data_IF_144715418406
#
_entry.id   IF_144715418406
#
_cell.length_a   1.000
_cell.length_b   1.000
_cell.length_c   1.000
_cell.angle_alpha   90.00
_cell.angle_beta   90.00
_cell.angle_gamma   90.00
#
_symmetry.space_group_name_H-M   'P 1'
#
loop_
_entity.id
_entity.type
_entity.pdbx_description
1 polymer ?
#
# COMPACT_ATOMS: atom_id res chain seq x y z
N UNK A 1 -31.19 -38.19 -3.55
CA UNK A 1 -30.80 -36.85 -3.95
C UNK A 1 -31.14 -35.56 -3.68
N UNK A 2 -30.06 -34.72 -3.17
CA UNK A 2 -29.90 -33.48 -2.74
C UNK A 2 -30.00 -32.85 -3.93
N UNK A 3 -31.02 -31.52 -3.88
CA UNK A 3 -31.54 -30.40 -4.44
C UNK A 3 -29.90 -29.94 -5.33
N UNK A 4 -29.71 -29.12 -6.30
CA UNK A 4 -28.48 -28.46 -7.30
C UNK A 4 -28.89 -27.25 -6.48
N UNK A 5 -27.63 -26.72 -5.59
CA UNK A 5 -27.61 -25.16 -5.46
C UNK A 5 -26.85 -24.80 -6.86
N UNK A 6 -27.80 -24.10 -7.35
CA UNK A 6 -27.01 -22.57 -8.11
C UNK A 6 -26.52 -21.79 -7.64
N UNK A 7 -25.13 -21.60 -7.08
CA UNK A 7 -24.42 -20.77 -6.82
C UNK A 7 -24.41 -19.47 -8.43
N UNK A 8 -25.67 -18.52 -8.05
CA UNK A 8 -25.25 -17.41 -8.78
C UNK A 8 -24.75 -16.24 -8.21
N UNK A 9 -23.25 -16.31 -8.34
CA UNK A 9 -22.79 -15.18 -7.67
C UNK A 9 -21.34 -14.97 -8.90
N UNK A 10 -21.50 -13.26 -9.12
CA UNK A 10 -21.60 -12.48 -8.60
C UNK A 10 -21.61 -11.27 -9.43
N UNK A 11 -22.41 -9.93 -8.80
CA UNK A 11 -22.65 -9.15 -9.59
C UNK A 11 -21.36 -8.37 -10.30
N UNK A 12 -21.41 -8.27 -11.23
CA UNK A 12 -20.08 -7.86 -11.98
C UNK A 12 -20.25 -6.41 -11.53
N UNK A 13 -19.16 -6.12 -11.21
CA UNK A 13 -18.56 -4.85 -10.82
C UNK A 13 -17.87 -4.16 -11.85
N UNK A 14 -19.10 -3.24 -12.28
CA UNK A 14 -18.82 -2.48 -13.51
C UNK A 14 -17.91 -1.28 -13.45
N UNK A 15 -16.31 -1.75 -13.29
CA UNK A 15 -15.74 -1.03 -13.36
C UNK A 15 -15.49 -0.36 -14.96
N UNK A 16 -15.26 1.01 -15.18
CA UNK A 16 -15.41 2.08 -15.99
C UNK A 16 -13.83 3.22 -15.54
N UNK A 17 -12.94 2.44 -16.68
CA UNK A 17 -11.93 3.59 -16.99
C UNK A 17 -11.92 4.73 -17.80
N UNK A 18 -12.29 5.80 -17.42
CA UNK A 18 -12.34 6.83 -18.26
C UNK A 18 -10.85 6.91 -18.61
N UNK A 19 -10.46 7.34 -19.88
CA UNK A 19 -8.82 7.50 -20.19
C UNK A 19 -9.63 8.46 -21.39
N UNK A 20 -7.96 9.21 -21.60
CA UNK A 20 -7.88 10.26 -22.89
C UNK A 20 -8.21 9.84 -23.90
N UNK A 21 -8.95 10.13 -24.90
CA UNK A 21 -9.07 9.93 -26.35
C UNK A 21 -7.98 9.19 -27.14
N UNK A 22 -6.73 9.91 -27.08
CA UNK A 22 -5.89 9.46 -28.14
C UNK A 22 -5.42 7.97 -27.32
N UNK A 23 -5.26 7.65 -25.90
CA UNK A 23 -4.99 6.20 -25.37
C UNK A 23 -5.76 5.53 -25.75
N UNK A 24 -7.19 5.61 -25.70
CA UNK A 24 -8.29 4.77 -26.11
C UNK A 24 -8.47 4.43 -27.61
N UNK A 25 -7.99 5.20 -28.15
CA UNK A 25 -7.91 5.14 -29.77
C UNK A 25 -6.65 4.36 -29.91
N UNK A 26 -5.44 4.58 -28.95
CA UNK A 26 -4.67 3.62 -29.28
C UNK A 26 -5.03 2.00 -28.75
N UNK A 27 -5.17 2.08 -27.45
CA UNK A 27 -5.97 0.44 -27.18
C UNK A 27 -6.99 -0.33 -27.60
N UNK A 28 -7.71 0.78 -28.71
CA UNK A 28 -8.29 -0.18 -29.58
C UNK A 28 -8.06 -0.93 -30.75
N UNK A 29 -6.57 0.14 -31.09
CA UNK A 29 -5.84 -0.33 -31.95
C UNK A 29 -5.59 -1.54 -31.85
N UNK A 30 -4.71 -1.93 -30.82
CA UNK A 30 -3.61 -2.83 -30.29
C UNK A 30 -4.56 -3.76 -29.88
N UNK A 31 -6.03 -3.64 -29.32
CA UNK A 31 -7.06 -4.64 -28.95
C UNK A 31 -7.19 -5.58 -30.77
N UNK A 32 -7.60 -4.72 -31.37
CA UNK A 32 -8.10 -5.28 -32.96
C UNK A 32 -6.91 -5.80 -33.81
N UNK A 33 -5.64 -5.80 -33.44
CA UNK A 33 -4.28 -6.50 -34.02
C UNK A 33 -4.16 -7.76 -33.44
N UNK A 34 -4.37 -7.46 -32.19
CA UNK A 34 -4.29 -8.59 -31.43
C UNK A 34 -5.54 -9.72 -31.42
N UNK A 35 -6.51 -8.85 -31.53
CA UNK A 35 -7.65 -9.88 -31.43
C UNK A 35 -8.19 -10.21 -30.19
N UNK A 36 -8.13 -9.46 -28.91
CA UNK A 36 -8.12 -9.28 -27.92
C UNK A 36 -9.63 -8.63 -27.21
N UNK A 37 -9.95 -8.88 -25.89
CA UNK A 37 -11.26 -7.78 -25.87
C UNK A 37 -10.50 -6.71 -25.04
N UNK A 38 -10.94 -5.85 -25.30
CA UNK A 38 -10.77 -4.64 -25.08
C UNK A 38 -11.02 -4.39 -23.21
N UNK A 39 -11.70 -5.25 -22.53
CA UNK A 39 -11.61 -5.72 -21.36
C UNK A 39 -11.17 -6.51 -20.26
N UNK A 40 -10.28 -7.21 -21.38
CA UNK A 40 -9.35 -8.64 -20.82
C UNK A 40 -7.85 -7.70 -21.18
N UNK A 41 -7.40 -7.09 -21.80
CA UNK A 41 -6.11 -6.14 -22.11
C UNK A 41 -6.34 -5.23 -20.97
N UNK A 42 -7.54 -4.79 -20.38
CA UNK A 42 -7.57 -3.70 -19.18
C UNK A 42 -7.24 -4.24 -18.18
N UNK A 43 -7.67 -5.50 -17.99
CA UNK A 43 -7.71 -6.88 -16.22
C UNK A 43 -5.91 -7.04 -16.56
N UNK A 44 -5.34 -7.58 -17.56
CA UNK A 44 -4.32 -7.56 -17.90
C UNK A 44 -3.52 -6.58 -17.43
N UNK A 45 -3.67 -5.59 -18.06
CA UNK A 45 -2.54 -4.83 -18.02
C UNK A 45 -2.81 -3.85 -16.65
N UNK A 46 -3.83 -3.81 -15.87
CA UNK A 46 -3.86 -3.63 -14.47
C UNK A 46 -3.14 -4.87 -13.41
N UNK A 47 -3.21 -5.90 -13.59
CA UNK A 47 -2.21 -7.10 -13.23
C UNK A 47 -0.93 -7.28 -13.27
N UNK A 48 -0.62 -6.98 -14.64
CA UNK A 48 1.18 -6.71 -14.73
C UNK A 48 1.57 -5.59 -13.93
N UNK A 49 0.36 -4.26 -14.24
CA UNK A 49 1.13 -2.95 -13.68
C UNK A 49 1.22 -3.28 -11.56
N UNK A 50 0.19 -3.82 -11.47
CA UNK A 50 0.37 -4.44 -9.92
C UNK A 50 1.45 -5.22 -9.23
N UNK A 51 1.69 -6.08 -10.43
CA UNK A 51 2.64 -7.13 -10.41
C UNK A 51 4.02 -5.98 -10.28
N UNK A 52 4.34 -5.23 -10.94
CA UNK A 52 5.54 -4.26 -11.23
C UNK A 52 5.61 -3.14 -10.06
N UNK A 53 4.08 -2.98 -9.58
CA UNK A 53 4.22 -2.12 -8.11
C UNK A 53 4.03 -2.76 -7.78
N UNK A 54 5.66 -3.78 -6.82
CA UNK A 54 5.30 -3.53 -5.44
C UNK A 54 4.69 -2.96 -4.77
N UNK A 55 4.24 -3.43 -3.74
CA UNK A 55 3.33 -2.61 -2.94
C UNK A 55 3.97 -1.45 -2.44
N UNK A 56 3.33 -0.21 -2.81
CA UNK A 56 4.24 1.02 -1.98
C UNK A 56 3.89 1.47 -0.65
N UNK A 57 2.84 -0.28 -0.33
CA UNK A 57 3.05 0.04 1.19
C UNK A 57 4.14 0.03 1.75
N UNK A 58 5.05 0.83 2.79
CA UNK A 58 6.14 0.80 3.44
C UNK A 58 6.41 -0.69 3.45
N UNK A 59 7.90 -1.27 3.78
CA UNK A 59 7.95 -2.33 4.06
C UNK A 59 8.01 -2.53 5.61
N UNK A 60 6.76 -2.67 6.03
CA UNK A 60 6.30 -3.44 7.19
C UNK A 60 6.79 -4.59 7.03
N UNK A 61 8.08 -4.99 7.67
CA UNK A 61 8.98 -5.61 8.00
C UNK A 61 9.32 -5.49 9.44
N UNK A 62 7.77 -4.75 9.90
CA UNK A 62 7.63 -4.55 11.49
C UNK A 62 6.45 -5.68 11.23
N UNK A 63 7.39 -6.86 11.99
CA UNK A 63 6.30 -7.59 12.57
C UNK A 63 5.66 -7.18 13.84
N UNK A 64 4.32 -6.93 13.39
CA UNK A 64 3.20 -6.56 14.31
C UNK A 64 3.13 -7.42 15.52
N UNK A 65 3.62 -6.26 16.40
CA UNK A 65 3.67 -6.27 17.99
C UNK A 65 2.29 -7.07 18.11
N UNK A 66 2.22 -8.13 18.64
CA UNK A 66 0.67 -8.24 19.71
C UNK A 66 0.37 -7.55 20.38
N UNK A 67 -0.74 -7.41 21.17
CA UNK A 67 -1.28 -6.36 22.38
C UNK A 67 -1.02 -7.60 23.77
N UNK A 68 -0.54 -8.56 23.74
CA UNK A 68 0.61 -9.07 24.79
C UNK A 68 1.94 -8.38 25.17
N UNK A 69 2.98 -8.22 23.77
CA UNK A 69 3.70 -8.23 23.56
C UNK A 69 3.90 -6.18 23.89
N UNK A 70 3.08 -5.85 23.37
CA UNK A 70 3.05 -4.33 23.57
C UNK A 70 2.77 -3.77 25.34
N UNK A 71 2.01 -4.79 25.57
CA UNK A 71 1.57 -4.59 27.59
C UNK A 71 2.96 -4.80 28.36
N UNK A 72 3.74 -6.24 27.58
CA UNK A 72 4.72 -6.30 28.37
C UNK A 72 5.55 -5.47 28.07
N UNK A 73 5.99 -4.57 27.45
CA UNK A 73 6.76 -3.36 27.45
C UNK A 73 6.68 -2.16 28.34
N UNK A 74 5.09 -2.12 28.41
CA UNK A 74 4.42 -0.96 29.14
C UNK A 74 4.47 -1.17 30.95
N UNK A 75 4.68 -3.13 31.15
CA UNK A 75 4.28 -3.21 32.56
C UNK A 75 6.22 -3.14 33.32
N UNK A 76 7.20 -2.92 31.94
CA UNK A 76 8.24 -2.61 32.80
C UNK A 76 8.68 -1.56 33.46
N UNK A 77 9.58 -1.26 34.20
CA UNK A 77 10.24 -0.31 35.33
C UNK A 77 10.48 0.86 34.13
N UNK A 78 10.17 1.93 34.35
CA UNK A 78 10.45 3.17 33.57
C UNK A 78 11.94 3.65 33.20
N UNK A 79 12.77 2.84 33.93
CA UNK A 79 14.21 3.02 34.04
C UNK A 79 14.48 1.91 32.70
N UNK A 80 13.78 0.87 32.62
CA UNK A 80 14.25 -0.44 31.65
C UNK A 80 13.32 0.47 30.72
N UNK A 81 12.38 0.82 30.03
CA UNK A 81 11.77 1.29 29.17
C UNK A 81 12.71 2.33 28.37
N UNK A 82 13.36 3.08 29.16
CA UNK A 82 14.29 4.60 28.82
C UNK A 82 14.97 3.78 28.10
N UNK A 83 15.76 2.76 28.98
CA UNK A 83 16.92 2.19 28.07
C UNK A 83 16.42 1.64 26.59
N UNK A 84 15.74 0.67 26.44
CA UNK A 84 15.18 0.55 25.39
C UNK A 84 14.89 1.19 24.21
N UNK A 85 14.27 2.22 24.74
CA UNK A 85 14.28 3.35 23.55
C UNK A 85 14.93 4.05 23.53
N UNK A 86 16.27 4.72 24.19
CA UNK A 86 17.41 5.24 23.98
C UNK A 86 18.48 4.36 23.00
N UNK A 87 18.30 2.72 22.76
CA UNK A 87 18.88 1.84 22.15
C UNK A 87 18.16 2.40 20.59
N UNK A 88 16.91 2.40 20.64
CA UNK A 88 16.27 2.34 19.50
C UNK A 88 16.53 3.77 18.89
N UNK A 89 16.39 4.78 19.42
CA UNK A 89 16.71 6.10 18.94
C UNK A 89 17.91 5.98 18.55
N UNK A 90 19.07 5.33 19.09
CA UNK A 90 20.66 5.78 18.49
C UNK A 90 20.38 4.83 16.72
N UNK A 91 19.61 4.07 17.02
CA UNK A 91 19.72 2.52 15.88
C UNK A 91 19.23 3.80 14.37
N UNK A 92 17.64 4.75 14.70
CA UNK A 92 17.20 5.09 13.58
C UNK A 92 17.73 6.27 13.35
N UNK A 93 19.09 7.22 14.08
CA UNK A 93 19.75 8.22 13.98
C UNK A 93 19.98 8.46 12.62
N UNK A 94 20.86 7.30 12.13
CA UNK A 94 21.49 7.00 10.82
C UNK A 94 20.47 7.82 9.72
N UNK A 95 18.95 6.85 9.73
CA UNK A 95 18.66 7.02 8.85
C UNK A 95 17.52 8.70 8.87
N UNK A 96 17.25 9.34 9.40
CA UNK A 96 16.95 10.75 10.21
C UNK A 96 18.18 11.79 9.59
N UNK A 97 19.36 11.67 9.92
CA UNK A 97 20.91 12.05 9.51
C UNK A 97 20.68 12.29 7.70
N UNK A 98 20.31 11.47 7.57
CA UNK A 98 20.85 11.09 5.90
C UNK A 98 19.72 11.67 5.40
N UNK A 99 18.51 11.82 5.38
CA UNK A 99 17.30 12.45 4.78
C UNK A 99 16.91 13.88 5.71
N UNK A 100 17.19 14.32 4.71
CA UNK A 100 17.31 16.13 4.91
C UNK A 100 16.02 16.51 4.53
N UNK A 101 15.07 15.51 4.07
CA UNK A 101 13.39 16.48 3.45
C UNK A 101 12.61 16.16 4.91
N UNK A 102 12.77 16.46 5.99
CA UNK A 102 12.28 16.28 7.44
C UNK A 102 12.53 17.92 7.98
N UNK A 103 13.66 18.60 7.32
CA UNK A 103 14.23 19.92 7.97
C UNK A 103 13.02 21.04 6.90
N UNK A 104 12.55 20.55 6.25
CA UNK A 104 11.72 21.22 5.36
C UNK A 104 10.57 21.28 5.62
N UNK A 105 10.10 20.08 6.69
CA UNK A 105 8.26 20.42 6.73
C UNK A 105 8.62 20.61 8.29
N UNK A 106 9.61 21.07 9.24
CA UNK A 106 9.77 21.47 10.39
C UNK A 106 9.63 23.36 9.93
N UNK A 107 9.81 23.69 8.59
CA UNK A 107 9.44 25.04 8.26
C UNK A 107 8.33 25.97 8.54
N UNK A 108 6.97 25.35 9.03
CA UNK A 108 5.52 25.54 9.36
C UNK A 108 5.61 26.33 10.36
N UNK A 109 5.17 27.59 10.27
CA UNK A 109 4.54 28.37 11.84
C UNK A 109 3.87 27.48 12.73
N UNK A 110 4.03 27.06 13.84
CA UNK A 110 3.44 26.66 14.89
C UNK A 110 2.27 27.76 15.28
N UNK A 111 0.97 27.53 14.42
CA UNK A 111 -0.33 28.50 15.42
C UNK A 111 -0.44 27.98 16.72
N UNK A 112 -0.07 28.17 17.50
CA UNK A 112 -0.76 28.02 18.87
C UNK A 112 -2.48 28.84 18.72
N UNK A 113 -3.35 28.10 19.33
CA UNK A 113 -4.68 28.55 18.89
C UNK A 113 -5.16 28.36 20.77
#
# INVERSE_FOLDING_TARGET
MKPKQQQIKTVQDRFCITLPVALANQVRKIAKRENISISFFARQAIEEKLKQMEPFFFHENEKKLSLRERRAFMDLPIEERRKIMAEQAEEILFSYEQDSEWKELQRGDIVEY
#
